data_IF_131417424967
#
_entry.id   IF_131417424967
#
_cell.length_a   1.000
_cell.length_b   1.000
_cell.length_c   1.000
_cell.angle_alpha   90.00
_cell.angle_beta   90.00
_cell.angle_gamma   90.00
#
_symmetry.space_group_name_H-M   'P 1'
#
loop_
_entity.id
_entity.type
_entity.pdbx_description
1 polymer ?
#
# COMPACT_ATOMS: atom_id res chain seq x y z
N UNK A 1 41.11 -56.11 16.60
CA UNK A 1 41.55 -55.03 15.92
C UNK A 1 40.16 -54.25 15.11
N UNK A 2 39.56 -55.44 14.68
CA UNK A 2 38.30 -55.42 13.47
C UNK A 2 37.46 -54.86 14.85
N UNK A 3 36.84 -55.32 15.87
CA UNK A 3 35.23 -55.00 16.46
C UNK A 3 35.89 -53.30 16.75
N UNK A 4 37.01 -52.96 16.99
CA UNK A 4 37.45 -51.44 17.47
C UNK A 4 36.86 -50.72 16.19
N UNK A 5 37.52 -50.81 14.62
CA UNK A 5 37.21 -50.31 13.89
C UNK A 5 35.63 -50.38 13.37
N UNK A 6 34.86 -51.01 13.57
CA UNK A 6 33.19 -51.67 13.47
C UNK A 6 32.36 -50.71 14.69
N UNK A 7 33.13 -50.47 15.81
CA UNK A 7 32.51 -49.54 16.80
C UNK A 7 32.51 -48.04 16.41
N UNK A 8 34.00 -48.15 15.91
CA UNK A 8 34.27 -46.43 15.68
C UNK A 8 33.20 -46.01 13.92
N UNK A 9 33.21 -46.64 13.29
CA UNK A 9 32.78 -46.65 12.10
C UNK A 9 30.88 -46.34 12.43
N UNK A 10 30.37 -47.45 13.30
CA UNK A 10 28.77 -47.51 13.80
C UNK A 10 29.04 -45.96 14.39
N UNK A 11 29.65 -45.58 15.55
CA UNK A 11 29.81 -44.04 15.57
C UNK A 11 29.72 -43.25 14.74
N UNK A 12 30.25 -42.96 14.12
CA UNK A 12 30.79 -42.17 12.92
C UNK A 12 29.15 -41.75 12.10
N UNK A 13 28.92 -42.95 11.75
CA UNK A 13 27.30 -42.88 11.07
C UNK A 13 26.48 -42.74 11.52
N UNK A 14 25.80 -42.70 13.45
CA UNK A 14 25.34 -42.13 14.42
C UNK A 14 25.36 -40.54 14.18
N UNK A 15 26.65 -40.20 14.25
CA UNK A 15 26.78 -38.81 14.42
C UNK A 15 26.47 -38.37 13.09
N UNK A 16 26.66 -38.60 12.02
CA UNK A 16 26.68 -38.01 10.73
C UNK A 16 24.70 -37.90 10.50
N UNK A 17 24.24 -38.83 11.19
CA UNK A 17 22.80 -39.12 11.28
C UNK A 17 22.07 -38.35 11.73
N UNK A 18 22.35 -38.19 13.09
CA UNK A 18 21.96 -36.44 14.10
C UNK A 18 22.82 -35.37 13.43
N UNK A 19 23.76 -34.90 12.35
CA UNK A 19 23.74 -33.15 12.02
C UNK A 19 22.91 -33.74 11.00
N UNK A 20 22.50 -34.36 10.27
CA UNK A 20 21.57 -34.24 9.18
C UNK A 20 20.71 -33.97 9.57
N UNK A 21 19.80 -34.90 10.37
CA UNK A 21 18.64 -34.70 11.24
C UNK A 21 18.58 -33.32 12.09
N UNK A 22 19.54 -32.84 12.26
CA UNK A 22 20.02 -31.31 12.91
C UNK A 22 19.20 -30.48 12.29
N UNK A 23 19.85 -30.41 10.91
CA UNK A 23 20.39 -29.11 9.93
C UNK A 23 18.69 -29.67 9.01
N UNK A 24 18.03 -30.57 8.57
CA UNK A 24 17.22 -30.82 8.15
C UNK A 24 16.43 -30.27 8.35
N UNK A 25 15.40 -30.40 10.15
CA UNK A 25 15.08 -29.69 10.70
C UNK A 25 15.34 -28.62 11.32
N UNK A 26 15.95 -27.84 11.05
CA UNK A 26 16.35 -26.41 11.62
C UNK A 26 16.05 -25.34 10.71
N UNK A 27 14.40 -25.12 10.27
CA UNK A 27 13.98 -23.42 9.90
C UNK A 27 14.29 -22.91 10.51
N UNK A 28 15.13 -21.88 10.13
CA UNK A 28 15.36 -20.57 10.14
C UNK A 28 14.26 -19.88 10.74
N UNK A 29 13.38 -19.42 11.76
CA UNK A 29 12.77 -18.87 11.89
C UNK A 29 12.72 -17.37 11.67
N UNK A 30 12.08 -16.99 10.13
CA UNK A 30 12.39 -15.85 9.96
C UNK A 30 11.84 -14.43 10.73
N UNK A 31 12.90 -14.41 11.67
CA UNK A 31 12.71 -13.22 12.14
C UNK A 31 12.07 -11.70 11.55
N UNK A 32 10.99 -11.21 11.68
CA UNK A 32 10.33 -10.16 10.91
C UNK A 32 10.84 -8.91 11.66
N UNK A 33 11.38 -8.35 10.66
CA UNK A 33 12.79 -6.77 10.88
C UNK A 33 12.48 -5.73 10.21
N UNK A 34 11.66 -4.73 10.68
CA UNK A 34 11.71 -3.64 9.76
C UNK A 34 12.98 -3.01 9.17
N UNK A 35 11.75 -2.66 7.63
CA UNK A 35 13.23 -2.18 7.10
C UNK A 35 14.00 -0.80 7.33
N UNK A 36 14.99 0.06 6.75
CA UNK A 36 15.09 1.36 6.94
C UNK A 36 13.92 2.12 6.51
N UNK A 37 13.95 3.33 7.30
CA UNK A 37 13.16 4.17 7.02
C UNK A 37 13.12 4.90 5.43
N UNK A 38 11.74 5.10 4.66
CA UNK A 38 12.15 5.56 3.38
C UNK A 38 11.26 6.54 3.41
N UNK A 39 11.55 7.83 2.86
CA UNK A 39 10.39 9.09 2.44
C UNK A 39 9.74 8.58 0.67
N UNK A 40 8.58 8.08 1.48
CA UNK A 40 7.95 8.21 0.38
C UNK A 40 7.40 9.51 -0.68
N UNK A 41 7.29 10.76 -0.03
CA UNK A 41 6.69 11.81 -0.62
C UNK A 41 8.06 12.49 -1.04
N UNK A 42 7.78 13.57 -2.20
CA UNK A 42 8.71 13.86 -2.97
C UNK A 42 9.10 15.17 -2.85
N UNK A 43 8.46 16.15 -2.03
CA UNK A 43 8.64 17.51 -2.00
C UNK A 43 9.01 18.01 -0.29
N UNK A 44 9.81 18.74 0.31
CA UNK A 44 9.57 19.52 1.13
C UNK A 44 8.12 19.98 1.96
N UNK A 45 7.45 20.04 1.38
CA UNK A 45 5.88 20.30 2.11
C UNK A 45 5.62 19.69 3.25
N UNK A 46 4.17 19.92 3.43
CA UNK A 46 4.02 18.74 4.95
C UNK A 46 3.06 18.06 3.99
N UNK A 47 2.96 16.70 4.81
CA UNK A 47 2.00 15.57 4.33
C UNK A 47 1.76 15.27 5.40
N UNK A 48 0.19 14.28 5.50
CA UNK A 48 -0.62 14.60 6.12
C UNK A 48 -1.93 12.89 5.76
N UNK A 49 -2.58 13.05 6.82
CA UNK A 49 -4.05 12.20 6.41
C UNK A 49 -3.55 10.70 5.48
N UNK A 50 -2.86 10.24 5.96
CA UNK A 50 -2.06 8.90 5.22
C UNK A 50 -3.39 7.75 4.91
N UNK A 51 -3.14 6.90 3.95
CA UNK A 51 -4.27 6.20 3.65
C UNK A 51 -3.42 4.89 3.02
N UNK A 52 -3.77 4.15 2.95
CA UNK A 52 -2.89 2.25 1.88
C UNK A 52 -3.90 1.43 2.07
N UNK A 53 -3.81 1.31 0.83
CA UNK A 53 -4.73 -0.19 0.30
C UNK A 53 -4.03 -0.95 -0.63
N UNK A 54 -4.65 -2.42 -1.20
CA UNK A 54 -4.07 -3.07 -1.96
C UNK A 54 -4.76 -3.44 -3.06
N UNK A 55 -4.02 -3.07 -4.42
CA UNK A 55 -4.86 -3.26 -5.41
C UNK A 55 -3.97 -3.74 -6.99
N UNK A 56 -4.61 -4.59 -7.35
CA UNK A 56 -3.65 -5.41 -8.84
C UNK A 56 -2.25 -5.80 -7.65
N UNK A 57 -2.44 -6.35 -6.97
CA UNK A 57 -1.28 -7.01 -6.27
C UNK A 57 -0.18 -6.02 -5.87
N UNK A 58 -0.57 -4.40 -5.84
CA UNK A 58 0.63 -3.34 -5.51
C UNK A 58 -0.25 -2.78 -4.23
N UNK A 59 0.60 -2.38 -3.46
CA UNK A 59 0.24 -1.50 -2.03
C UNK A 59 0.81 0.02 -2.71
N UNK A 60 -1.05 0.53 -2.90
CA UNK A 60 -0.86 2.19 -2.26
C UNK A 60 -1.23 2.92 -1.47
N UNK A 61 0.02 4.46 -1.22
CA UNK A 61 -0.81 5.13 -0.72
C UNK A 61 -0.70 6.09 -1.17
N UNK A 62 -1.75 7.32 -0.11
CA UNK A 62 -2.70 8.17 -0.38
C UNK A 62 -2.32 9.05 0.38
N UNK A 63 -1.75 10.22 0.31
CA UNK A 63 -1.92 11.25 1.53
C UNK A 63 -2.31 13.12 0.82
N UNK A 64 -2.79 13.82 2.11
CA UNK A 64 -2.65 14.91 1.66
C UNK A 64 -1.68 15.77 1.93
N UNK A 65 -1.29 16.24 0.32
CA UNK A 65 0.26 16.89 -0.13
C UNK A 65 -0.17 18.95 0.55
N UNK A 66 0.38 19.39 1.41
CA UNK A 66 0.25 20.67 1.57
C UNK A 66 1.70 21.53 1.21
N UNK A 67 1.63 21.97 0.34
CA UNK A 67 2.04 23.59 -0.40
C UNK A 67 2.10 24.35 -0.24
N UNK A 68 2.37 25.49 0.47
CA UNK A 68 2.26 26.92 0.14
C UNK A 68 1.04 27.97 -0.23
N UNK A 69 0.00 27.12 0.50
CA UNK A 69 -1.78 27.26 0.38
C UNK A 69 -2.26 26.57 -0.13
N UNK A 70 -2.15 25.59 -0.87
CA UNK A 70 -2.84 24.52 -1.58
C UNK A 70 -2.74 22.90 -0.32
N UNK A 71 -3.86 22.59 -1.20
CA UNK A 71 -4.17 21.32 -0.35
C UNK A 71 -4.58 20.28 -1.41
N UNK A 72 -3.57 19.34 -1.98
CA UNK A 72 -3.80 18.17 -2.93
C UNK A 72 -3.81 16.52 -2.74
N UNK A 73 -4.20 15.73 -3.09
CA UNK A 73 -4.17 14.48 -3.12
C UNK A 73 -3.27 14.00 -3.83
N UNK A 74 -2.31 13.28 -3.24
CA UNK A 74 -1.43 12.73 -4.24
C UNK A 74 -1.30 10.98 -3.40
N UNK A 75 -1.13 10.52 -4.68
CA UNK A 75 -0.47 8.91 -4.09
C UNK A 75 0.47 7.89 -5.12
N UNK A 76 1.22 7.02 -4.59
CA UNK A 76 2.07 6.02 -5.37
C UNK A 76 1.57 5.08 -4.59
N UNK A 77 2.22 4.08 -5.54
CA UNK A 77 2.07 2.05 -5.94
C UNK A 77 3.43 1.90 -5.36
N UNK A 78 3.62 0.88 -4.69
CA UNK A 78 4.43 -0.01 -4.44
C UNK A 78 4.70 -1.23 -5.14
N UNK A 79 5.61 -1.50 -5.83
CA UNK A 79 5.87 -2.87 -6.76
C UNK A 79 7.33 -3.66 -6.48
N UNK A 80 8.18 -3.11 -5.67
CA UNK A 80 9.00 -3.56 -5.28
C UNK A 80 10.30 -1.83 -4.94
N UNK A 81 9.72 -0.70 -5.32
CA UNK A 81 10.03 0.28 -5.53
C UNK A 81 8.73 0.82 -4.92
N UNK A 82 8.89 2.48 -5.09
CA UNK A 82 7.54 3.53 -5.20
C UNK A 82 7.58 3.90 -6.39
N UNK A 83 6.59 4.32 -6.93
CA UNK A 83 6.56 4.95 -7.91
C UNK A 83 7.05 6.07 -7.74
N UNK A 84 6.86 6.89 -9.07
CA UNK A 84 6.12 8.36 -9.19
C UNK A 84 5.03 8.86 -8.88
N UNK A 85 4.94 10.16 -8.31
CA UNK A 85 4.04 10.49 -7.37
C UNK A 85 2.50 10.56 -8.77
N UNK A 86 1.56 10.35 -8.53
CA UNK A 86 0.29 10.15 -9.01
C UNK A 86 -0.35 11.22 -8.46
N UNK A 87 -0.75 12.73 -9.12
CA UNK A 87 -1.96 13.64 -8.45
C UNK A 87 -3.16 13.19 -8.55
N UNK A 88 -3.99 12.71 -7.41
CA UNK A 88 -5.32 12.74 -7.75
C UNK A 88 -6.35 13.96 -8.15
N UNK A 89 -5.98 14.94 -7.94
CA UNK A 89 -6.36 16.36 -7.93
C UNK A 89 -5.36 17.42 -8.92
N UNK A 90 -5.53 16.89 -9.71
CA UNK A 90 -4.79 17.70 -11.02
C UNK A 90 -5.17 18.80 -11.17
N UNK A 91 -4.49 20.03 -10.86
CA UNK A 91 -5.08 21.70 -11.54
C UNK A 91 -6.07 22.18 -10.63
N UNK A 92 -6.29 21.44 -9.27
CA UNK A 92 -6.96 22.02 -7.96
C UNK A 92 -6.31 23.20 -7.79
N UNK A 93 -7.33 24.17 -7.25
CA UNK A 93 -7.33 25.65 -6.93
C UNK A 93 -7.51 25.99 -5.64
N UNK A 94 -8.36 24.89 -4.76
CA UNK A 94 -9.22 24.72 -3.63
C UNK A 94 -8.38 24.10 -2.65
N UNK A 95 -9.09 23.13 -1.48
CA UNK A 95 -8.81 22.60 -0.35
C UNK A 95 -9.15 21.05 -0.73
N UNK A 96 -8.31 19.94 -1.05
CA UNK A 96 -8.57 18.93 -0.76
C UNK A 96 -7.79 17.39 -0.07
N UNK A 97 -8.49 17.08 0.74
CA UNK A 97 -8.12 16.50 1.84
C UNK A 97 -8.81 15.61 2.67
N UNK A 98 -7.81 14.71 3.54
CA UNK A 98 -8.26 13.55 4.69
C UNK A 98 -9.04 12.65 3.25
N UNK A 99 -7.75 11.66 2.64
CA UNK A 99 -8.44 11.07 1.49
C UNK A 99 -8.02 9.57 1.90
N UNK A 100 -9.19 8.41 1.61
CA UNK A 100 -9.40 7.34 1.99
C UNK A 100 -9.21 6.32 0.43
N UNK A 101 -8.48 5.29 1.21
CA UNK A 101 -8.85 3.97 -0.39
C UNK A 101 -9.65 2.91 -0.06
N UNK A 102 -10.07 2.14 -1.35
CA UNK A 102 -10.63 1.13 -1.00
C UNK A 102 -11.28 0.78 -2.14
N UNK A 103 -10.87 -0.84 -2.34
CA UNK A 103 -10.67 -1.48 -3.65
C UNK A 103 -12.60 -2.46 -4.07
N UNK A 104 -13.03 -2.07 -4.41
CA UNK A 104 -14.45 -2.46 -4.53
C UNK A 104 -15.00 -2.84 -6.08
N UNK A 105 -15.02 -4.35 -6.65
CA UNK A 105 -15.06 -5.03 -7.32
C UNK A 105 -13.99 -4.50 -8.27
N UNK A 106 -13.03 -4.87 -8.09
CA UNK A 106 -11.28 -4.63 -9.19
C UNK A 106 -11.45 -3.62 -9.62
N UNK A 107 -12.00 -2.11 -8.66
CA UNK A 107 -11.80 -0.82 -8.96
C UNK A 107 -11.29 -0.41 -7.46
N UNK A 108 -10.42 0.20 -7.83
CA UNK A 108 -9.69 1.10 -6.66
C UNK A 108 -10.12 2.54 -6.36
N UNK A 109 -10.93 3.15 -5.68
CA UNK A 109 -11.44 4.24 -5.32
C UNK A 109 -11.07 5.29 -4.34
N UNK A 110 -10.51 6.15 -4.49
CA UNK A 110 -10.14 7.70 -3.57
C UNK A 110 -11.65 8.10 -3.37
N UNK A 111 -11.61 8.44 -2.27
CA UNK A 111 -12.49 9.66 -1.42
C UNK A 111 -12.25 10.57 -0.63
N UNK A 112 -12.42 11.74 -0.85
CA UNK A 112 -11.81 13.05 0.03
C UNK A 112 -12.89 13.54 -0.02
N UNK A 113 -12.14 14.87 1.32
CA UNK A 113 -13.37 16.08 1.32
C UNK A 113 -12.18 17.38 0.74
N UNK A 114 -13.02 18.15 -0.51
CA UNK A 114 -13.18 18.95 -1.23
C UNK A 114 -14.07 20.27 -1.41
N UNK A 115 -12.88 21.32 -0.86
CA UNK A 115 -13.55 22.49 -0.99
C UNK A 115 -13.15 23.46 -2.26
N UNK A 116 -13.05 22.66 -3.23
CA UNK A 116 -12.55 23.09 -4.78
C UNK A 116 -13.40 23.30 -5.26
N UNK A 117 -13.80 24.63 -5.64
CA UNK A 117 -15.46 24.85 -6.36
C UNK A 117 -15.08 24.34 -8.44
N UNK A 118 -13.98 24.22 -8.63
CA UNK A 118 -13.71 23.59 -9.56
C UNK A 118 -13.77 22.05 -10.03
N UNK A 119 -14.05 21.64 -8.68
CA UNK A 119 -14.55 19.69 -8.40
C UNK A 119 -15.66 19.60 -8.08
N UNK A 120 -16.13 20.55 -7.31
CA UNK A 120 -17.65 20.38 -6.59
C UNK A 120 -18.45 21.48 -7.44
N UNK A 121 -18.10 22.35 -8.17
CA UNK A 121 -18.68 23.44 -8.85
C UNK A 121 -18.98 24.64 -7.97
N UNK A 122 -19.03 24.09 -6.47
CA UNK A 122 -19.70 25.25 -5.46
C UNK A 122 -18.65 25.68 -4.22
N UNK A 123 -18.44 26.72 -3.57
CA UNK A 123 -17.85 27.04 -2.56
C UNK A 123 -17.47 26.00 -1.26
N UNK A 124 -18.56 25.12 -1.01
CA UNK A 124 -19.08 24.94 0.07
C UNK A 124 -18.13 23.06 0.39
N UNK A 125 -17.78 22.48 1.18
CA UNK A 125 -17.43 21.19 1.25
C UNK A 125 -17.92 20.13 1.36
N UNK A 126 -17.74 19.17 0.40
CA UNK A 126 -18.07 18.13 -0.42
C UNK A 126 -17.43 16.55 -0.20
N UNK A 127 -18.38 15.57 -0.33
CA UNK A 127 -17.33 14.26 -0.35
C UNK A 127 -17.71 14.06 -1.52
N UNK A 128 -16.11 14.19 -2.45
CA UNK A 128 -16.19 13.93 -3.69
C UNK A 128 -15.54 12.24 -3.74
N UNK A 129 -15.20 11.33 -4.81
CA UNK A 129 -14.75 10.02 -5.42
C UNK A 129 -13.87 10.37 -6.70
N UNK A 130 -12.61 9.67 -6.81
CA UNK A 130 -12.21 9.07 -7.96
C UNK A 130 -12.11 7.72 -8.01
N UNK A 131 -12.24 6.81 -9.41
CA UNK A 131 -11.71 5.66 -9.72
C UNK A 131 -10.24 5.47 -10.48
N UNK A 132 -9.91 4.19 -10.27
CA UNK A 132 -8.69 3.88 -10.93
C UNK A 132 -8.74 2.26 -10.99
N UNK A 133 -8.65 2.45 -12.46
CA UNK A 133 -9.13 0.90 -12.56
C UNK A 133 -8.69 0.36 -14.74
N UNK A 134 -8.62 -0.84 -14.36
CA UNK A 134 -8.41 -0.80 -16.01
C UNK A 134 -9.46 -0.72 -17.00
N UNK A 135 -11.22 -0.56 -16.32
CA UNK A 135 -11.79 0.12 -17.41
C UNK A 135 -12.05 1.18 -16.41
N UNK A 136 -12.39 2.52 -17.66
CA UNK A 136 -12.58 3.82 -16.86
C UNK A 136 -14.01 3.78 -16.60
N UNK A 137 -14.53 3.39 -15.80
CA UNK A 137 -16.30 3.39 -15.18
C UNK A 137 -16.51 4.73 -15.91
N UNK A 138 -17.63 4.78 -17.02
CA UNK A 138 -18.11 6.19 -16.72
C UNK A 138 -18.87 6.55 -15.69
N UNK A 139 -18.76 7.92 -15.51
CA UNK A 139 -18.79 8.38 -14.08
C UNK A 139 -19.94 8.08 -13.51
N UNK A 140 -19.29 7.03 -12.45
CA UNK A 140 -20.82 6.93 -11.61
C UNK A 140 -21.87 7.92 -11.47
N UNK A 141 -22.68 8.37 -12.74
CA UNK A 141 -23.81 9.38 -12.32
C UNK A 141 -24.40 9.33 -10.68
N UNK A 142 -24.21 9.84 -10.14
CA UNK A 142 -25.31 9.55 -8.73
C UNK A 142 -26.31 10.23 -9.29
N UNK A 143 -27.14 8.68 -9.45
CA UNK A 143 -28.48 8.81 -9.63
C UNK A 143 -29.07 9.42 -8.04
N UNK A 144 -29.39 10.60 -8.23
CA UNK A 144 -30.28 11.22 -7.66
C UNK A 144 -31.77 10.88 -7.58
N UNK A 145 -31.67 9.65 -7.31
CA UNK A 145 -33.10 8.87 -6.09
C UNK A 145 -32.54 7.80 -5.34
N UNK A 146 -32.33 8.05 -4.21
CA UNK A 146 -32.32 7.38 -2.85
C UNK A 146 -33.77 7.94 -2.05
N UNK A 147 -34.92 7.48 -2.46
CA UNK A 147 -36.09 7.73 -1.86
C UNK A 147 -35.43 6.25 -1.30
N UNK A 148 -34.74 6.77 -0.02
CA UNK A 148 -34.37 5.40 1.54
C UNK A 148 -35.90 5.14 2.36
N UNK A 149 -36.62 4.06 2.11
CA UNK A 149 -37.11 3.33 3.32
C UNK A 149 -37.73 4.11 4.31
#
# INVERSE_FOLDING_TARGET
MKKKKTAALIMLAIILIFTITFIACYSPKTEYRWSSINRVTFNDGNDYDVGLTIYDDQLYAVWTEANASRYNIAAKYYNGEWSNAIWVTENSTGFNGFPQLAVYNSTLYVVWVSGDPSITGTDNWDVVVKDYGKENITPLGFRTTLGFP
#
